data_IF_229161586849
#
_entry.id   IF_229161586849
#
_cell.length_a   1.000
_cell.length_b   1.000
_cell.length_c   1.000
_cell.angle_alpha   90.00
_cell.angle_beta   90.00
_cell.angle_gamma   90.00
#
_symmetry.space_group_name_H-M   'P 1'
#
loop_
_entity.id
_entity.type
_entity.pdbx_description
1 polymer ?
#
# COMPACT_ATOMS: atom_id res chain seq x y z
N UNK A 1 4.91 -22.49 -22.91
CA UNK A 1 6.21 -22.36 -22.34
C UNK A 1 6.25 -22.78 -21.16
N UNK A 2 6.46 -24.28 -20.47
CA UNK A 2 6.69 -24.21 -18.92
C UNK A 2 7.69 -23.50 -17.78
N UNK A 3 7.17 -23.33 -17.06
CA UNK A 3 8.01 -22.25 -15.63
C UNK A 3 9.14 -23.17 -15.41
N UNK A 4 10.73 -22.62 -15.46
CA UNK A 4 11.31 -23.16 -14.41
C UNK A 4 11.00 -23.25 -13.19
N UNK A 5 11.67 -24.26 -12.05
CA UNK A 5 11.29 -24.43 -10.40
C UNK A 5 11.77 -22.65 -10.45
N UNK A 6 13.12 -21.85 -10.65
CA UNK A 6 13.42 -20.33 -10.06
C UNK A 6 12.55 -19.64 -10.42
N UNK A 7 12.27 -19.64 -11.71
CA UNK A 7 10.66 -18.72 -11.81
C UNK A 7 9.03 -18.75 -10.93
N UNK A 8 8.96 -20.21 -10.61
CA UNK A 8 7.68 -20.79 -9.69
C UNK A 8 8.19 -20.14 -8.58
N UNK A 9 9.58 -20.13 -7.67
CA UNK A 9 9.89 -19.57 -6.59
C UNK A 9 9.64 -18.15 -6.57
N UNK A 10 10.24 -17.57 -7.42
CA UNK A 10 10.48 -15.68 -7.93
C UNK A 10 8.77 -15.32 -7.63
N UNK A 11 8.06 -16.55 -8.71
CA UNK A 11 6.52 -16.01 -8.64
C UNK A 11 5.72 -15.93 -6.69
N UNK A 12 6.24 -17.00 -6.11
CA UNK A 12 6.03 -17.10 -4.73
C UNK A 12 6.29 -16.17 -3.68
N UNK A 13 7.55 -15.49 -3.60
CA UNK A 13 8.47 -14.48 -3.40
C UNK A 13 7.82 -12.77 -3.78
N UNK A 14 7.49 -13.04 -5.07
CA UNK A 14 7.02 -11.71 -5.38
C UNK A 14 5.31 -12.00 -4.71
N UNK A 15 4.78 -12.95 -4.47
CA UNK A 15 3.43 -12.84 -3.86
C UNK A 15 3.52 -12.68 -2.56
N UNK A 16 4.82 -13.28 -1.91
CA UNK A 16 4.54 -12.97 -0.68
C UNK A 16 5.03 -11.50 0.02
N UNK A 17 6.15 -10.69 -0.85
CA UNK A 17 6.36 -9.31 -1.15
C UNK A 17 4.87 -8.73 -0.84
N UNK A 18 3.87 -8.44 -1.86
CA UNK A 18 2.74 -8.24 -1.80
C UNK A 18 2.19 -8.32 -0.52
N UNK A 19 2.05 -9.54 -0.07
CA UNK A 19 1.30 -9.58 1.43
C UNK A 19 1.89 -9.31 2.02
N UNK A 20 3.20 -9.12 2.42
CA UNK A 20 3.61 -8.19 3.84
C UNK A 20 3.29 -6.72 3.75
N UNK A 21 3.49 -6.40 2.11
CA UNK A 21 3.57 -4.76 2.25
C UNK A 21 2.02 -4.74 2.75
N UNK A 22 0.67 -5.50 2.37
CA UNK A 22 -0.66 -5.00 2.81
C UNK A 22 -0.74 -5.21 4.17
N UNK A 23 -0.09 -6.29 4.84
CA UNK A 23 -0.09 -6.61 6.56
C UNK A 23 0.38 -5.64 7.46
N UNK A 24 1.97 -5.21 6.55
CA UNK A 24 2.06 -3.76 7.22
C UNK A 24 2.36 -2.72 7.46
N UNK A 25 1.18 -2.01 6.20
CA UNK A 25 0.43 -1.07 6.51
C UNK A 25 -0.98 -1.07 7.38
N UNK A 26 -1.15 -2.11 6.92
CA UNK A 26 -2.46 -2.50 7.94
C UNK A 26 -2.22 -2.69 9.50
N UNK A 27 -1.35 -3.28 10.08
CA UNK A 27 -0.46 -3.06 11.05
C UNK A 27 0.65 -2.07 11.90
N UNK A 28 1.02 -1.56 11.11
CA UNK A 28 1.85 -0.43 11.04
C UNK A 28 3.05 -0.49 11.37
N UNK A 29 3.43 -1.57 10.94
CA UNK A 29 4.90 -2.67 11.14
C UNK A 29 5.94 -1.79 10.30
N UNK A 30 6.59 -0.70 10.88
CA UNK A 30 7.65 -0.02 9.79
C UNK A 30 8.72 -0.76 9.31
N UNK A 31 9.13 -1.53 10.78
CA UNK A 31 10.14 -2.01 10.31
C UNK A 31 10.30 -3.02 9.33
N UNK A 32 9.20 -4.01 9.22
CA UNK A 32 8.72 -4.71 7.51
C UNK A 32 8.56 -3.67 6.81
N UNK A 33 7.99 -2.19 6.78
CA UNK A 33 7.39 -2.01 5.42
C UNK A 33 9.33 -1.42 5.39
N UNK A 34 10.57 -1.13 6.15
CA UNK A 34 11.62 -0.79 5.21
C UNK A 34 12.97 -1.70 4.77
N UNK A 35 12.15 -3.07 4.72
CA UNK A 35 12.35 -4.20 4.48
C UNK A 35 12.08 -4.01 2.77
N UNK A 36 10.97 -3.71 2.30
CA UNK A 36 10.15 -4.02 1.16
C UNK A 36 10.35 -2.96 -0.04
N UNK A 37 10.87 -1.77 -0.26
CA UNK A 37 11.46 -1.14 -1.07
C UNK A 37 12.58 -1.06 -1.15
N UNK A 38 12.92 -0.46 -2.95
CA UNK A 38 14.30 -0.06 -2.94
C UNK A 38 14.41 0.91 -2.46
N UNK A 39 15.73 1.76 -2.28
CA UNK A 39 15.96 3.22 -1.82
C UNK A 39 15.41 4.01 -2.95
N UNK A 40 15.30 3.73 -4.01
CA UNK A 40 14.90 4.95 -5.09
C UNK A 40 13.07 4.57 -5.18
N UNK A 41 12.88 3.77 -4.62
CA UNK A 41 11.22 3.54 -5.06
C UNK A 41 10.26 4.88 -5.70
N UNK A 42 9.56 4.23 -6.65
CA UNK A 42 8.88 5.45 -7.15
C UNK A 42 7.41 5.32 -6.75
N UNK A 43 6.55 6.07 -6.14
CA UNK A 43 5.02 5.82 -6.68
C UNK A 43 4.42 6.89 -7.11
N UNK A 44 3.25 6.32 -7.36
CA UNK A 44 2.43 7.47 -8.19
C UNK A 44 0.93 6.25 -7.75
N UNK A 45 -0.07 7.12 -6.96
CA UNK A 45 -0.96 6.45 -6.18
C UNK A 45 -2.27 7.82 -6.99
N UNK A 46 -2.91 7.16 -7.56
CA UNK A 46 -4.54 7.71 -8.15
C UNK A 46 -5.68 7.41 -7.48
N UNK A 47 -6.66 8.05 -6.25
CA UNK A 47 -7.01 8.07 -6.16
C UNK A 47 -8.88 8.30 -6.53
N UNK A 48 -10.09 8.23 -6.23
CA UNK A 48 -10.81 8.84 -6.47
C UNK A 48 -10.74 10.63 -6.58
N UNK A 49 -10.31 11.42 -5.91
CA UNK A 49 -10.32 12.61 -5.72
C UNK A 49 -8.61 13.37 -5.74
N UNK A 50 -7.93 12.33 -5.69
CA UNK A 50 -6.58 12.68 -4.79
C UNK A 50 -5.22 11.80 -6.05
N UNK A 51 -4.47 12.83 -5.91
CA UNK A 51 -2.69 11.90 -6.60
C UNK A 51 -1.80 12.08 -5.24
N UNK A 52 -1.22 11.10 -4.83
CA UNK A 52 -0.20 10.70 -4.10
C UNK A 52 1.48 10.55 -5.06
N UNK A 53 2.28 11.53 -5.39
CA UNK A 53 3.64 11.20 -6.09
C UNK A 53 4.53 11.46 -5.36
N UNK A 54 5.71 10.59 -5.38
CA UNK A 54 6.77 10.41 -4.33
C UNK A 54 7.91 9.91 -4.64
N UNK A 55 9.21 10.07 -4.48
CA UNK A 55 10.18 8.93 -4.53
C UNK A 55 11.07 8.83 -3.60
N UNK A 56 11.55 7.82 -3.66
CA UNK A 56 12.24 7.21 -2.62
C UNK A 56 11.69 6.72 -1.19
N UNK A 57 12.87 5.65 -0.39
CA UNK A 57 12.18 4.67 0.13
C UNK A 57 11.59 5.81 1.68
N UNK A 58 12.69 6.71 1.91
CA UNK A 58 11.83 7.83 3.40
C UNK A 58 10.88 8.49 3.21
N UNK A 59 10.56 9.12 2.01
CA UNK A 59 9.00 9.64 1.74
C UNK A 59 8.10 8.52 1.70
N UNK A 60 8.30 7.35 1.08
CA UNK A 60 7.35 6.35 0.85
C UNK A 60 7.30 5.73 2.62
N UNK A 61 8.01 5.41 3.41
CA UNK A 61 8.15 5.08 4.57
C UNK A 61 6.73 6.43 5.39
N UNK A 62 7.39 7.73 5.33
CA UNK A 62 6.85 8.38 6.23
C UNK A 62 5.52 8.94 5.41
N UNK A 63 5.16 8.95 4.68
CA UNK A 63 3.76 8.96 3.71
C UNK A 63 2.75 7.69 4.26
N UNK A 64 3.36 6.58 4.20
CA UNK A 64 2.82 5.45 4.52
C UNK A 64 2.55 5.69 6.48
N UNK A 65 3.10 5.67 7.25
CA UNK A 65 3.26 6.03 9.08
C UNK A 65 2.32 6.76 8.90
N UNK A 66 2.04 8.13 8.56
CA UNK A 66 0.90 9.37 8.21
C UNK A 66 -0.28 8.72 7.87
N UNK A 67 -0.62 8.00 6.88
CA UNK A 67 -1.69 7.71 6.59
C UNK A 67 -2.31 6.50 7.12
N UNK A 68 -1.34 5.70 7.68
CA UNK A 68 -2.21 4.09 8.70
C UNK A 68 -1.73 4.43 10.41
N UNK A 69 -2.33 6.14 10.39
CA UNK A 69 -2.19 6.44 11.81
C UNK A 69 -3.07 5.91 13.19
N UNK A 70 -3.17 6.42 13.84
CA UNK A 70 -3.42 6.10 15.16
C UNK A 70 -5.13 6.29 15.24
N UNK A 71 -5.65 6.89 14.52
CA UNK A 71 -7.08 7.21 14.08
C UNK A 71 -7.61 6.76 12.83
N UNK A 72 -6.91 5.89 12.68
CA UNK A 72 -7.35 5.03 11.11
C UNK A 72 -7.71 3.13 11.42
N UNK A 73 -8.33 2.97 10.40
CA UNK A 73 -8.23 1.03 10.51
C UNK A 73 -8.44 0.91 9.30
N UNK A 74 -7.55 0.22 8.69
CA UNK A 74 -7.42 -0.29 7.56
C UNK A 74 -7.40 -1.66 7.35
N UNK A 75 -7.82 -2.11 5.82
CA UNK A 75 -8.19 -3.65 5.38
C UNK A 75 -7.94 -3.61 4.02
N UNK A 76 -6.11 -4.50 3.73
CA UNK A 76 -6.25 -4.66 2.81
C UNK A 76 -6.20 -6.28 1.80
N UNK A 77 -7.04 -6.20 0.90
CA UNK A 77 -6.49 -7.55 -0.15
C UNK A 77 -6.04 -7.29 -1.02
N UNK A 78 -4.97 -8.46 -1.64
CA UNK A 78 -4.57 -8.25 -2.68
C UNK A 78 -5.27 -9.59 -3.64
N UNK A 79 -5.52 -9.47 -4.89
CA UNK A 79 -6.16 -10.72 -5.59
C UNK A 79 -5.91 -10.79 -6.78
N UNK A 80 -6.04 -11.81 -7.29
CA UNK A 80 -5.67 -12.45 -8.77
C UNK A 80 -4.26 -11.76 -9.21
N UNK A 81 -2.92 -11.74 -8.97
CA UNK A 81 -1.98 -11.13 -9.33
C UNK A 81 -1.77 -11.90 -10.80
N UNK A 82 -1.52 -10.83 -11.78
CA UNK A 82 -0.48 -11.21 -13.07
C UNK A 82 0.90 -10.77 -13.23
N UNK A 83 1.90 -11.63 -13.33
CA UNK A 83 3.44 -11.62 -12.73
C UNK A 83 3.95 -12.49 -13.72
N UNK A 84 4.69 -11.36 -13.91
CA UNK A 84 5.36 -12.19 -15.09
C UNK A 84 7.47 -11.10 -14.48
N UNK A 85 8.33 -12.18 -14.97
CA UNK A 85 9.67 -12.09 -14.87
C UNK A 85 10.22 -10.91 -16.16
N UNK A 86 10.46 -9.79 -16.27
CA UNK A 86 11.00 -9.42 -16.84
C UNK A 86 12.66 -9.30 -17.61
N UNK A 87 13.58 -9.97 -16.36
CA UNK A 87 14.48 -10.14 -16.63
C UNK A 87 15.31 -10.86 -15.25
N UNK A 88 16.63 -11.23 -14.75
CA UNK A 88 16.74 -12.44 -13.81
C UNK A 88 16.68 -11.59 -12.73
N UNK A 89 16.57 -10.08 -12.59
CA UNK A 89 16.52 -9.12 -11.63
C UNK A 89 15.51 -7.95 -11.69
N UNK A 90 14.60 -8.65 -12.21
CA UNK A 90 13.47 -7.76 -12.50
C UNK A 90 12.24 -8.38 -13.26
N UNK A 91 11.23 -7.77 -12.54
CA UNK A 91 9.76 -8.38 -13.09
C UNK A 91 8.52 -7.32 -12.45
N UNK A 92 7.05 -7.88 -12.80
CA UNK A 92 6.30 -6.75 -13.29
C UNK A 92 4.86 -7.56 -12.45
N UNK A 93 4.13 -6.70 -11.74
CA UNK A 93 2.57 -7.03 -11.05
C UNK A 93 1.77 -6.69 -11.34
N UNK A 94 0.69 -7.22 -11.57
CA UNK A 94 -0.56 -6.57 -11.79
C UNK A 94 -1.87 -6.97 -10.50
N UNK A 95 -2.19 -6.05 -9.72
CA UNK A 95 -2.99 -7.00 -8.62
C UNK A 95 -3.99 -6.17 -8.66
N UNK A 96 -5.53 -7.07 -8.62
CA UNK A 96 -6.58 -5.98 -7.93
C UNK A 96 -6.52 -6.30 -6.34
N UNK A 97 -7.02 -4.38 -6.19
CA UNK A 97 -6.86 -4.09 -4.66
C UNK A 97 -8.37 -4.30 -4.66
N UNK A 98 -9.09 -4.83 -2.74
CA UNK A 98 -10.13 -4.65 -2.68
C UNK A 98 -9.80 -4.12 -1.35
N UNK A 99 -10.57 -2.98 -0.54
CA UNK A 99 -9.50 -1.99 0.50
C UNK A 99 -10.87 -1.76 1.58
N UNK A 100 -10.59 -1.53 2.80
CA UNK A 100 -11.86 -1.08 3.71
C UNK A 100 -10.41 0.11 4.54
N UNK A 101 -11.25 1.34 4.16
CA UNK A 101 -10.30 2.55 5.40
C UNK A 101 -11.60 3.25 6.27
N UNK A 102 -11.26 3.21 7.70
CA UNK A 102 -12.10 4.15 8.30
C UNK A 102 -11.14 4.97 8.89
N UNK A 103 -11.76 5.99 9.41
CA UNK A 103 -11.09 7.52 9.48
C UNK A 103 -12.36 7.83 10.63
N UNK A 104 -11.84 7.23 12.01
CA UNK A 104 -12.78 7.94 13.16
C UNK A 104 -12.27 9.39 13.82
N UNK A 105 -11.45 9.76 13.30
CA UNK A 105 -11.21 11.66 13.45
C UNK A 105 -11.94 12.18 12.33
N UNK A 106 -11.86 11.37 11.67
CA UNK A 106 -12.96 12.38 10.38
C UNK A 106 -14.34 11.70 10.39
N UNK A 107 -14.65 10.76 10.81
CA UNK A 107 -15.82 10.11 11.05
C UNK A 107 -16.53 9.16 9.27
N UNK A 108 -15.26 8.82 8.87
CA UNK A 108 -15.51 8.23 7.62
C UNK A 108 -15.10 6.24 7.51
N UNK A 109 -16.33 6.38 6.42
CA UNK A 109 -15.77 4.80 5.73
C UNK A 109 -15.76 4.93 4.10
N UNK A 110 -14.20 4.65 4.02
CA UNK A 110 -14.05 4.43 3.07
C UNK A 110 -14.00 2.86 2.01
N UNK A 111 -14.63 2.25 1.02
CA UNK A 111 -14.75 1.26 0.55
C UNK A 111 -14.37 1.41 -1.02
N UNK A 112 -13.56 0.32 -1.50
CA UNK A 112 -12.89 0.47 -2.53
C UNK A 112 -12.24 -0.59 -3.20
N UNK A 113 -11.95 -0.79 -4.42
CA UNK A 113 -11.06 -1.67 -5.10
C UNK A 113 -9.61 -0.50 -6.12
N UNK A 114 -9.13 -1.10 -6.56
CA UNK A 114 -8.09 -0.28 -7.43
C UNK A 114 -7.05 -1.20 -8.13
N UNK A 115 -6.86 -0.88 -9.35
CA UNK A 115 -5.74 -2.04 -10.04
C UNK A 115 -4.49 -1.40 -10.02
N UNK A 116 -3.54 -1.82 -9.03
CA UNK A 116 -1.82 -1.68 -8.80
C UNK A 116 -1.67 -2.27 -10.13
N UNK A 117 -0.22 -1.47 -10.28
CA UNK A 117 1.10 -1.68 -11.02
C UNK A 117 2.46 -1.85 -10.65
N UNK A 118 3.05 -2.53 -10.26
CA UNK A 118 4.38 -2.83 -9.70
C UNK A 118 5.24 -3.07 -10.40
N UNK A 119 6.51 -2.62 -10.00
CA UNK A 119 7.62 -3.19 -10.95
C UNK A 119 8.95 -3.14 -9.47
N UNK A 120 9.36 -4.69 -10.04
CA UNK A 120 9.79 -5.35 -8.88
C UNK A 120 11.15 -5.70 -9.25
N UNK A 121 12.17 -5.35 -8.35
CA UNK A 121 13.85 -5.62 -8.39
C UNK A 121 14.83 -6.25 -7.73
N UNK A 122 15.28 -7.23 -7.88
CA UNK A 122 15.93 -7.97 -7.06
C UNK A 122 17.55 -7.17 -6.49
N UNK A 123 17.45 -7.04 -5.59
CA UNK A 123 18.65 -6.37 -4.29
C UNK A 123 19.53 -6.48 -3.36
N UNK A 124 20.49 -7.85 -3.59
CA UNK A 124 21.08 -8.68 -2.30
C UNK A 124 20.44 -9.93 -2.23
N UNK A 125 19.87 -10.05 -3.39
CA UNK A 125 19.15 -11.54 -4.02
C UNK A 125 17.60 -11.29 -3.32
N UNK A 126 17.32 -10.30 -3.02
CA UNK A 126 15.66 -10.33 -2.18
C UNK A 126 14.96 -9.57 -3.34
N UNK A 127 13.79 -10.21 -3.29
CA UNK A 127 12.60 -9.35 -4.47
C UNK A 127 12.62 -8.30 -3.62
N UNK A 128 12.28 -6.80 -4.13
CA UNK A 128 11.62 -5.12 -3.44
C UNK A 128 11.09 -4.67 -4.62
N UNK A 129 9.84 -3.66 -4.13
CA UNK A 129 9.14 -3.11 -5.01
C UNK A 129 10.12 -1.55 -5.51
N UNK A 130 10.19 -1.63 -6.64
CA UNK A 130 10.73 -0.47 -7.14
C UNK A 130 10.18 0.74 -7.93
N UNK A 131 8.93 0.09 -8.09
CA UNK A 131 7.64 1.24 -8.51
C UNK A 131 6.37 0.49 -8.45
N UNK A 132 5.80 1.72 -7.41
CA UNK A 132 4.26 0.68 -7.28
C UNK A 132 3.21 2.05 -7.66
N UNK A 133 2.47 2.06 -8.56
CA UNK A 133 0.99 2.54 -8.72
C UNK A 133 -0.04 2.01 -8.73
N UNK A 134 -1.11 3.10 -8.99
CA UNK A 134 -2.62 2.03 -8.84
C UNK A 134 -3.18 2.97 -8.86
N UNK A 135 -4.63 2.84 -9.57
CA UNK A 135 -5.64 3.63 -9.88
C UNK A 135 -7.43 3.10 -9.51
N UNK A 136 -7.92 3.66 -9.12
CA UNK A 136 -8.78 4.19 -8.28
C UNK A 136 -9.81 2.75 -9.41
N UNK A 137 -10.48 1.67 -9.16
CA UNK A 137 -11.78 1.40 -10.16
C UNK A 137 -13.09 2.09 -9.13
N UNK A 138 -13.36 1.76 -8.08
CA UNK A 138 -14.54 2.02 -7.96
C UNK A 138 -13.80 2.68 -6.30
N UNK A 139 -14.47 3.84 -5.80
CA UNK A 139 -14.22 4.00 -4.30
C UNK A 139 -15.38 4.74 -3.63
N UNK A 140 -16.21 4.43 -2.71
CA UNK A 140 -17.08 4.97 -1.79
C UNK A 140 -16.81 5.65 -0.99
N UNK A 141 -17.07 6.47 -0.38
CA UNK A 141 -17.12 7.68 0.93
C UNK A 141 -18.31 7.85 1.46
N UNK A 142 -19.07 6.80 2.69
CA UNK A 142 -19.75 7.15 3.36
C UNK A 142 -19.25 7.78 4.80
N UNK A 143 -20.30 8.42 5.34
CA UNK A 143 -20.21 9.01 7.06
C UNK A 143 -20.42 7.96 7.85
N UNK A 144 -19.22 7.59 8.87
CA UNK A 144 -18.91 6.46 9.52
C UNK A 144 -20.14 6.10 10.40
N UNK A 145 -20.88 5.53 10.59
CA UNK A 145 -23.01 5.49 10.95
C UNK A 145 -22.33 5.44 12.47
N UNK A 146 -23.02 6.45 13.37
CA UNK A 146 -23.30 6.44 14.83
C UNK A 146 -23.42 5.48 15.64
N UNK A 147 -23.87 4.29 15.04
CA UNK A 147 -24.48 2.82 16.07
C UNK A 147 -23.26 2.21 15.80
N UNK A 148 -21.90 2.98 14.59
CA UNK A 148 -20.88 1.68 14.99
C UNK A 148 -20.07 1.65 15.84
N UNK A 149 -19.59 0.17 16.57
CA UNK A 149 -18.78 -0.23 17.73
C UNK A 149 -17.70 -0.61 17.30
N UNK A 150 -16.55 0.66 17.05
CA UNK A 150 -15.07 -0.30 17.09
C UNK A 150 -14.40 -1.07 18.55
N UNK A 151 -14.81 -2.52 18.09
CA UNK A 151 -14.28 -3.33 19.41
C UNK A 151 -12.61 -3.59 19.25
N UNK A 152 -12.23 -3.76 18.21
CA UNK A 152 -10.89 -4.24 17.82
C UNK A 152 -10.03 -2.99 17.10
N UNK A 153 -9.02 -2.59 17.70
CA UNK A 153 -8.43 -1.11 16.91
C UNK A 153 -7.07 -1.31 16.87
N UNK A 154 -5.94 -2.34 16.00
CA UNK A 154 -4.56 -2.52 16.05
C UNK A 154 -4.31 -0.65 15.71
N UNK A 155 -4.27 -0.64 14.74
CA UNK A 155 -3.82 1.08 14.80
C UNK A 155 -3.95 2.02 16.03
N UNK A 156 -4.48 1.83 16.89
CA UNK A 156 -4.60 3.19 17.46
C UNK A 156 -3.57 2.69 18.59
N UNK A 157 -2.88 1.73 18.90
CA UNK A 157 -1.98 1.44 19.16
C UNK A 157 -0.68 0.92 18.54
N UNK A 158 -0.80 0.63 17.23
CA UNK A 158 0.69 0.92 16.66
C UNK A 158 1.50 1.80 15.79
N UNK A 159 -0.01 2.63 15.56
CA UNK A 159 0.32 3.82 14.48
C UNK A 159 0.02 4.88 14.90
N UNK A 160 0.87 5.83 13.86
CA UNK A 160 1.30 7.03 14.63
C UNK A 160 0.22 8.06 15.10
N UNK A 161 0.66 8.36 16.34
CA UNK A 161 -0.08 9.41 17.04
C UNK A 161 -0.49 10.75 16.52
N UNK A 162 -1.26 11.73 16.82
CA UNK A 162 -1.89 13.17 16.44
C UNK A 162 -0.83 13.84 16.10
N UNK A 163 0.39 13.52 17.78
CA UNK A 163 1.21 14.60 17.85
C UNK A 163 2.24 14.13 17.01
N UNK A 164 2.82 13.05 16.33
CA UNK A 164 3.98 12.51 15.94
C UNK A 164 3.54 12.68 14.23
N UNK A 165 2.30 12.88 13.95
CA UNK A 165 2.42 13.21 12.32
C UNK A 165 2.56 14.14 11.69
N UNK A 166 3.19 14.08 10.25
CA UNK A 166 4.03 15.20 9.64
C UNK A 166 3.07 15.62 8.35
N UNK A 167 3.03 17.18 8.32
CA UNK A 167 2.83 17.87 7.24
C UNK A 167 3.53 16.90 6.13
N UNK A 168 2.22 16.34 5.30
CA UNK A 168 2.59 15.63 3.67
C UNK A 168 1.76 15.97 2.44
N UNK A 169 1.11 17.24 2.83
CA UNK A 169 0.51 17.67 1.67
C UNK A 169 1.26 18.36 0.35
N UNK A 170 2.85 18.81 0.61
CA UNK A 170 3.05 18.69 -0.75
C UNK A 170 3.33 17.25 -1.40
N UNK A 171 3.10 16.11 -1.26
CA UNK A 171 2.95 15.24 -1.98
C UNK A 171 1.65 14.87 -2.53
N UNK A 172 1.00 15.42 -1.92
CA UNK A 172 -0.42 15.43 -2.34
C UNK A 172 -1.06 16.08 -3.00
N UNK A 173 -1.96 16.29 -4.10
CA UNK A 173 -2.54 16.50 -4.98
C UNK A 173 -3.94 16.37 -4.83
N UNK A 174 -5.11 17.03 -4.83
CA UNK A 174 -6.17 17.04 -4.82
C UNK A 174 -6.80 17.78 -6.32
N UNK A 175 -7.73 16.85 -6.44
CA UNK A 175 -8.54 17.22 -7.97
C UNK A 175 -9.89 17.75 -7.86
N UNK A 176 -10.47 18.68 -7.77
CA UNK A 176 -11.92 19.14 -7.75
C UNK A 176 -12.63 18.07 -8.80
N UNK A 177 -13.56 17.30 -7.93
CA UNK A 177 -14.46 16.31 -8.30
C UNK A 177 -15.71 17.17 -9.19
#
# INVERSE_FOLDING_TARGET
>A
MAYTLQQLSDFEDLRTLKHRYFRAIDTADATLLATLFTDDVVVDYRGGNYRVRLSGAADMLEFLANAFHSGALAMHHGHMPELRLTGDNSAEGIWYLEDIFINVEAQTHTTGTAIYRDRYRRVGGEWRIARTEYDRVMEVVTPLSESARVIAHHLSRAGRKPAERRDMSHLISWEAG
#
